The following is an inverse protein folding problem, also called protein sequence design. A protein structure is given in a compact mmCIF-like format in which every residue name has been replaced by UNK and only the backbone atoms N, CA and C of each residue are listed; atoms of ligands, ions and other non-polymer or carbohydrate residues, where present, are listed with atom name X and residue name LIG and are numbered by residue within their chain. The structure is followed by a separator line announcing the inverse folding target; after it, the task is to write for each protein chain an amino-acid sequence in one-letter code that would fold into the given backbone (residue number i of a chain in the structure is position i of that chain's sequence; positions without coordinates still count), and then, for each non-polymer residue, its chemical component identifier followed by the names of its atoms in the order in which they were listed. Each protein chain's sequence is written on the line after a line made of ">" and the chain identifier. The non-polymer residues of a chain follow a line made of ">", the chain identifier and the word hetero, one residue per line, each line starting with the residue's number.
data_IF_948161207639
#
_entry.id   IF_948161207639
#
_cell.length_a   1.000
_cell.length_b   1.000
_cell.length_c   1.000
_cell.angle_alpha   90.00
_cell.angle_beta   90.00
_cell.angle_gamma   90.00
#
_symmetry.space_group_name_H-M   'P 1'
#
loop_
_entity.id
_entity.type
_entity.pdbx_description
1 polymer ?
#
# COMPACT_ATOMS: atom_id res chain seq x y z
N UNK A 1 19.26 -40.21 -2.52
CA UNK A 1 18.52 -39.08 -3.67
C UNK A 1 18.48 -38.26 -2.98
N UNK A 2 17.20 -37.83 -2.34
CA UNK A 2 16.50 -36.90 -1.70
C UNK A 2 17.54 -35.96 -0.94
N UNK A 3 17.98 -36.50 -0.20
CA UNK A 3 19.24 -36.10 0.65
C UNK A 3 20.60 -35.11 0.04
N UNK A 4 20.64 -35.69 -1.06
CA UNK A 4 22.14 -35.22 -2.08
C UNK A 4 21.14 -33.82 -2.95
N UNK A 5 20.21 -33.89 -2.95
CA UNK A 5 19.22 -32.97 -3.59
C UNK A 5 19.40 -31.84 -2.43
N UNK A 6 19.03 -31.84 -1.65
CA UNK A 6 18.71 -30.77 -0.36
C UNK A 6 20.12 -30.38 -0.56
N UNK A 7 21.18 -30.97 -0.45
CA UNK A 7 22.56 -30.54 -0.15
C UNK A 7 23.32 -29.90 -1.38
N UNK A 8 23.03 -30.14 -2.49
CA UNK A 8 23.27 -29.17 -3.85
C UNK A 8 22.16 -27.48 -4.10
N UNK A 9 21.19 -27.78 -3.48
CA UNK A 9 20.03 -26.36 -3.39
C UNK A 9 21.27 -25.43 -2.23
N UNK A 10 21.39 -26.44 -1.10
CA UNK A 10 21.92 -25.57 0.41
C UNK A 10 23.57 -24.81 -0.77
N UNK A 11 24.69 -25.30 -1.38
CA UNK A 11 25.38 -25.23 -2.17
C UNK A 11 25.47 -24.13 -2.84
N UNK A 12 24.19 -24.14 -3.61
CA UNK A 12 23.89 -22.67 -4.59
C UNK A 12 23.58 -21.63 -3.63
N UNK A 13 22.81 -22.06 -2.75
CA UNK A 13 22.82 -20.47 -2.02
C UNK A 13 23.85 -19.70 -1.52
N UNK A 14 24.75 -20.26 -1.04
CA UNK A 14 26.16 -19.94 -0.97
C UNK A 14 26.80 -19.11 -2.15
N UNK A 15 27.25 -19.59 -3.21
CA UNK A 15 27.51 -19.14 -4.28
C UNK A 15 26.82 -17.69 -5.05
N UNK A 16 26.10 -17.13 -4.13
CA UNK A 16 25.79 -15.81 -5.00
C UNK A 16 27.14 -15.10 -4.36
N UNK A 17 27.51 -13.91 -5.00
CA UNK A 17 28.74 -12.89 -4.48
C UNK A 17 27.51 -12.63 -3.82
N UNK A 18 27.40 -12.22 -2.39
CA UNK A 18 27.35 -11.15 -1.71
C UNK A 18 27.61 -10.13 -1.98
N UNK A 19 27.47 -9.19 -2.35
CA UNK A 19 27.67 -7.64 -2.92
C UNK A 19 26.97 -6.83 -2.10
N UNK A 20 27.70 -6.58 -0.83
CA UNK A 20 26.68 -5.78 0.09
C UNK A 20 27.36 -4.22 0.19
N UNK A 21 28.31 -3.94 -0.81
CA UNK A 21 28.57 -2.42 -1.26
C UNK A 21 27.79 -1.99 -2.85
N UNK A 22 27.13 -1.36 -2.49
CA UNK A 22 27.07 -0.73 -3.73
C UNK A 22 28.14 0.30 -3.67
N UNK A 23 29.18 -0.38 -4.83
CA UNK A 23 30.18 0.72 -4.73
C UNK A 23 29.90 2.31 -5.60
N UNK A 24 29.89 2.79 -4.28
CA UNK A 24 29.52 4.59 -4.82
C UNK A 24 31.23 4.44 -5.09
N UNK A 25 31.42 4.85 -6.50
CA UNK A 25 32.70 4.72 -7.28
C UNK A 25 33.29 6.59 -6.35
N UNK A 26 33.94 6.27 -5.06
CA UNK A 26 34.53 7.39 -4.79
C UNK A 26 36.04 6.96 -5.48
N UNK A 27 35.83 7.71 -6.52
CA UNK A 27 37.17 9.14 -7.62
C UNK A 27 37.87 8.83 -6.44
N UNK A 28 38.62 8.29 -6.20
CA UNK A 28 40.27 8.31 -5.62
C UNK A 28 40.47 9.61 -5.20
N UNK A 29 40.65 9.81 -3.15
CA UNK A 29 41.88 11.30 -2.73
C UNK A 29 41.98 11.81 -3.70
N UNK A 30 41.11 12.88 -4.65
CA UNK A 30 41.46 14.24 -4.82
C UNK A 30 41.06 15.18 -3.57
N UNK A 31 41.30 16.05 -3.60
CA UNK A 31 41.09 16.84 -2.38
C UNK A 31 39.78 17.66 -3.59
N UNK A 32 38.69 17.20 -3.27
CA UNK A 32 37.31 18.21 -4.16
C UNK A 32 37.15 19.04 -2.85
N UNK A 33 36.90 20.08 -4.39
CA UNK A 33 36.17 21.31 -3.99
C UNK A 33 34.99 21.58 -3.18
N UNK A 34 35.63 22.06 -1.61
CA UNK A 34 35.07 21.89 -0.57
C UNK A 34 33.82 23.06 -0.62
N UNK A 35 32.24 22.62 -0.72
CA UNK A 35 31.55 23.50 -0.10
C UNK A 35 30.72 24.12 0.61
N UNK A 36 30.85 25.56 1.60
CA UNK A 36 30.32 25.58 2.60
C UNK A 36 28.99 26.74 2.65
N UNK A 37 28.10 25.88 3.06
CA UNK A 37 26.89 26.07 3.07
C UNK A 37 26.72 27.27 3.96
N UNK A 38 25.72 28.40 3.50
CA UNK A 38 25.38 29.48 4.20
C UNK A 38 24.36 29.49 4.61
N UNK A 39 23.53 29.60 3.83
CA UNK A 39 21.87 30.26 3.36
C UNK A 39 21.24 28.89 2.54
N UNK A 40 20.22 28.67 2.87
CA UNK A 40 19.44 27.76 1.85
C UNK A 40 17.94 27.67 2.28
N UNK A 41 17.14 29.01 1.90
CA UNK A 41 15.75 28.70 2.21
C UNK A 41 14.81 29.27 0.91
N UNK A 42 13.71 28.96 1.23
CA UNK A 42 12.77 29.40 0.06
C UNK A 42 11.97 30.97 1.41
N UNK A 43 11.69 31.68 0.55
CA UNK A 43 10.50 32.74 0.89
C UNK A 43 9.29 32.28 1.00
N UNK A 44 8.44 32.69 2.41
CA UNK A 44 7.17 32.27 2.46
C UNK A 44 5.97 32.79 2.00
N UNK A 45 6.16 33.78 1.35
CA UNK A 45 4.96 34.59 0.32
C UNK A 45 5.32 34.43 -0.93
N UNK A 46 4.41 34.02 -1.90
CA UNK A 46 4.83 34.26 -3.55
C UNK A 46 5.07 35.35 -3.87
N UNK A 47 5.98 35.58 -5.23
CA UNK A 47 6.77 34.47 -5.36
C UNK A 47 7.52 33.86 -5.03
N UNK A 48 7.70 32.38 -4.56
CA UNK A 48 8.33 31.15 -3.78
C UNK A 48 9.80 31.55 -4.51
N UNK A 49 10.89 32.28 -3.84
CA UNK A 49 11.95 32.45 -4.24
C UNK A 49 13.14 31.82 -3.51
N UNK A 50 13.90 30.58 -3.82
CA UNK A 50 14.57 29.69 -3.42
C UNK A 50 16.04 30.90 -3.41
N UNK A 51 16.54 31.14 -2.18
CA UNK A 51 17.92 32.31 -1.43
C UNK A 51 19.27 30.93 -1.29
N UNK A 52 19.91 31.04 -2.41
CA UNK A 52 20.76 29.87 -2.00
C UNK A 52 22.39 30.92 -1.63
N UNK A 53 23.12 31.02 -0.54
CA UNK A 53 24.66 31.45 -0.84
C UNK A 53 25.65 30.42 -0.19
N UNK A 54 26.63 30.27 -0.67
CA UNK A 54 27.11 29.49 0.01
C UNK A 54 29.24 30.14 -0.63
N UNK A 55 30.06 29.59 -0.02
CA UNK A 55 31.72 29.58 -0.23
C UNK A 55 31.85 28.09 -0.72
N UNK A 56 33.03 28.32 -1.66
CA UNK A 56 34.06 27.31 -2.29
C UNK A 56 35.71 26.86 -1.92
N UNK A 57 36.26 26.41 -1.58
CA UNK A 57 37.76 26.36 -1.04
C UNK A 57 38.68 26.86 -2.17
N UNK A 58 38.58 26.85 -3.61
CA UNK A 58 38.96 27.91 -4.87
C UNK A 58 37.62 28.25 -5.27
N UNK A 59 38.16 28.89 -6.56
CA UNK A 59 37.88 30.09 -7.46
C UNK A 59 36.61 29.08 -8.50
N UNK A 60 35.56 28.98 -8.80
CA UNK A 60 35.36 28.14 -9.76
C UNK A 60 33.81 29.05 -10.42
N UNK A 61 33.36 28.27 -11.46
CA UNK A 61 31.80 28.91 -11.67
C UNK A 61 31.25 27.45 -11.13
N UNK A 62 29.47 27.65 -10.66
CA UNK A 62 28.84 26.88 -10.48
C UNK A 62 27.27 26.91 -10.89
N UNK A 63 26.69 25.97 -10.33
CA UNK A 63 25.54 25.42 -10.87
C UNK A 63 24.88 24.85 -9.57
N UNK A 64 23.52 24.91 -9.77
CA UNK A 64 23.00 23.92 -8.71
C UNK A 64 21.98 23.52 -9.31
N UNK A 65 21.43 22.37 -8.68
CA UNK A 65 20.36 21.16 -9.62
C UNK A 65 19.34 20.61 -8.49
N UNK A 66 18.24 21.14 -8.42
CA UNK A 66 17.65 21.06 -7.36
C UNK A 66 16.63 19.67 -8.09
N UNK A 67 16.51 18.59 -7.26
CA UNK A 67 15.53 17.91 -7.61
C UNK A 67 16.38 16.30 -8.37
N UNK A 68 17.43 16.61 -8.30
CA UNK A 68 18.25 16.11 -9.57
C UNK A 68 17.51 16.87 -11.05
N UNK A 69 16.45 16.97 -11.14
CA UNK A 69 16.06 17.86 -12.28
C UNK A 69 16.19 19.43 -12.97
N UNK A 70 15.92 20.12 -12.19
CA UNK A 70 16.26 21.17 -12.18
C UNK A 70 17.17 22.03 -12.48
N UNK A 71 18.07 22.65 -13.24
CA UNK A 71 19.44 22.94 -13.24
C UNK A 71 19.26 24.38 -13.29
N UNK A 72 20.39 25.11 -12.56
CA UNK A 72 20.10 26.62 -12.29
C UNK A 72 21.86 26.99 -12.25
N UNK A 73 22.04 28.10 -13.43
CA UNK A 73 23.21 28.33 -13.08
C UNK A 73 23.32 29.82 -12.05
N UNK A 74 24.04 29.25 -11.19
CA UNK A 74 24.71 30.10 -10.09
C UNK A 74 25.58 31.34 -10.09
N UNK A 75 26.67 31.16 -10.65
CA UNK A 75 28.16 32.16 -11.00
C UNK A 75 28.44 31.51 -12.40
N UNK A 76 28.57 32.33 -13.36
CA UNK A 76 29.16 32.43 -14.69
C UNK A 76 30.89 33.12 -14.88
N UNK A 77 30.90 33.49 -13.21
CA UNK A 77 32.19 34.04 -13.38
C UNK A 77 33.06 33.06 -12.43
N UNK A 78 34.16 33.04 -12.25
CA UNK A 78 35.03 32.34 -11.41
C UNK A 78 34.92 33.12 -10.24
N UNK A 79 34.44 32.80 -8.87
CA UNK A 79 34.28 33.57 -7.94
C UNK A 79 34.91 32.34 -7.05
N UNK A 80 34.98 32.46 -5.32
CA UNK A 80 34.80 31.68 -4.26
C UNK A 80 33.43 32.17 -3.59
N UNK A 81 33.29 32.80 -3.56
CA UNK A 81 31.84 33.65 -2.95
C UNK A 81 30.81 33.31 -3.95
N UNK A 82 29.51 33.02 -3.44
CA UNK A 82 28.34 32.43 -4.73
C UNK A 82 27.08 32.44 -4.40
N UNK A 83 25.81 33.27 -4.82
CA UNK A 83 24.78 33.53 -4.32
C UNK A 83 23.80 33.33 -5.81
N UNK A 84 22.19 32.94 -5.33
CA UNK A 84 21.69 32.99 -6.27
C UNK A 84 20.33 33.50 -5.74
N UNK A 85 19.08 33.78 -6.84
CA UNK A 85 17.71 33.58 -6.55
C UNK A 85 16.77 33.21 -7.39
N UNK A 86 16.62 31.88 -6.79
CA UNK A 86 15.43 31.24 -8.11
C UNK A 86 14.33 30.86 -7.85
N UNK A 87 13.05 31.65 -8.39
CA UNK A 87 12.40 31.04 -8.66
C UNK A 87 11.65 29.77 -9.07
N UNK A 88 10.98 29.25 -7.85
CA UNK A 88 10.87 28.20 -7.40
C UNK A 88 9.32 27.89 -7.75
N UNK A 89 8.21 29.03 -8.13
CA UNK A 89 6.86 28.82 -8.26
C UNK A 89 6.35 27.85 -8.50
N UNK A 90 6.95 28.13 -10.37
CA UNK A 90 6.62 26.74 -11.60
C UNK A 90 6.65 25.35 -11.23
N UNK A 91 7.99 25.59 -10.23
CA UNK A 91 8.84 24.25 -10.25
C UNK A 91 7.58 22.90 -9.52
N UNK A 92 7.39 21.90 -9.59
CA UNK A 92 6.50 20.82 -8.92
C UNK A 92 7.33 19.75 -8.59
N UNK A 93 7.15 20.05 -7.04
CA UNK A 93 8.39 18.79 -6.29
C UNK A 93 7.31 17.69 -5.58
N UNK A 94 7.90 16.22 -5.29
CA UNK A 94 7.01 15.26 -4.76
C UNK A 94 7.22 15.68 -3.09
N UNK A 95 7.86 15.57 -2.34
CA UNK A 95 7.86 16.07 -0.96
C UNK A 95 8.63 17.29 -0.86
N UNK A 96 8.22 17.54 0.81
CA UNK A 96 8.20 18.85 1.07
C UNK A 96 9.72 19.16 1.61
N UNK A 97 10.56 18.37 2.04
CA UNK A 97 12.22 18.25 1.74
C UNK A 97 12.34 18.55 0.53
N UNK A 98 13.38 19.36 -0.36
CA UNK A 98 13.99 19.20 -1.74
C UNK A 98 15.19 18.99 -1.63
N UNK A 99 15.77 17.96 -1.77
CA UNK A 99 17.13 17.96 -1.89
C UNK A 99 17.66 18.83 -3.10
N UNK A 100 18.92 19.10 -3.01
CA UNK A 100 19.86 20.41 -4.27
C UNK A 100 21.19 19.62 -3.77
N UNK A 101 22.18 20.03 -4.79
CA UNK A 101 23.63 19.48 -5.27
C UNK A 101 23.91 20.86 -6.02
N UNK A 102 25.16 21.09 -5.18
CA UNK A 102 25.73 22.10 -6.07
C UNK A 102 27.06 21.61 -6.99
N UNK A 103 27.06 21.65 -8.13
CA UNK A 103 27.77 21.45 -9.25
C UNK A 103 28.93 22.70 -9.27
N UNK A 104 30.15 22.21 -9.28
CA UNK A 104 31.24 23.27 -9.34
C UNK A 104 32.01 22.92 -10.60
N UNK A 105 32.76 24.13 -11.29
CA UNK A 105 33.63 23.75 -12.22
C UNK A 105 34.66 24.85 -11.86
N UNK A 106 35.89 24.31 -12.05
CA UNK A 106 37.40 24.63 -11.17
C UNK A 106 37.86 25.49 -12.77
N UNK A 107 39.14 26.34 -12.41
CA UNK A 107 39.33 27.11 -13.37
C UNK A 107 40.62 25.84 -14.58
N UNK A 108 40.51 24.47 -14.17
CA UNK A 108 40.84 23.75 -15.52
C UNK A 108 39.81 22.87 -15.73
N UNK A 109 38.81 23.13 -15.72
CA UNK A 109 36.99 22.57 -16.13
C UNK A 109 37.39 21.09 -15.15
N UNK A 110 37.72 20.99 -14.54
CA UNK A 110 37.02 19.92 -13.65
C UNK A 110 36.02 20.16 -12.97
N UNK A 111 35.08 18.89 -13.12
CA UNK A 111 33.68 19.29 -12.50
C UNK A 111 33.69 18.46 -10.83
N UNK A 112 32.88 18.57 -10.16
CA UNK A 112 32.84 18.22 -8.97
C UNK A 112 31.56 18.55 -8.48
N UNK A 113 30.69 17.90 -7.68
CA UNK A 113 29.44 17.47 -7.08
C UNK A 113 29.84 18.06 -5.63
N UNK A 114 29.45 18.82 -4.87
CA UNK A 114 28.83 18.62 -3.07
C UNK A 114 28.00 17.71 -2.80
N UNK A 115 28.50 17.56 -2.01
CA UNK A 115 26.87 16.43 -0.56
C UNK A 115 25.82 17.24 -1.39
N UNK A 116 24.79 16.16 -0.92
CA UNK A 116 23.52 16.37 -1.20
C UNK A 116 22.76 17.42 0.34
N UNK A 117 22.32 18.75 0.12
CA UNK A 117 22.00 19.27 0.61
C UNK A 117 20.49 19.35 0.72
N UNK A 118 19.51 19.70 1.64
CA UNK A 118 18.26 19.93 1.60
C UNK A 118 17.62 21.23 1.75
N UNK A 119 16.37 21.32 1.59
CA UNK A 119 15.42 22.62 1.81
C UNK A 119 14.19 22.43 2.08
N UNK A 120 13.32 23.09 2.82
CA UNK A 120 12.22 22.90 3.26
C UNK A 120 11.44 24.13 2.63
N UNK A 121 10.60 23.31 1.53
CA UNK A 121 8.92 24.21 1.19
C UNK A 121 7.90 24.84 2.43
N UNK A 122 7.43 26.41 1.91
CA UNK A 122 6.99 27.19 2.81
C UNK A 122 5.22 26.30 2.57
N UNK A 123 5.11 25.76 1.84
CA UNK A 123 3.95 24.78 1.02
C UNK A 123 3.83 23.12 0.93
N UNK A 124 3.11 22.51 1.03
CA UNK A 124 2.71 21.49 1.23
C UNK A 124 2.39 21.19 -0.67
N UNK A 125 3.74 20.25 -1.04
CA UNK A 125 3.70 19.71 -2.44
C UNK A 125 2.32 19.20 -3.00
N UNK A 126 1.66 19.17 -4.09
CA UNK A 126 0.52 18.50 -4.57
C UNK A 126 1.16 17.32 -5.07
N UNK A 127 0.86 16.25 -3.91
CA UNK A 127 1.33 14.68 -4.28
C UNK A 127 0.72 14.68 -5.66
N UNK A 128 1.37 14.37 -7.01
CA UNK A 128 0.63 13.85 -7.96
C UNK A 128 0.54 12.18 -8.65
N UNK A 129 1.14 11.84 -7.36
CA UNK A 129 1.31 10.15 -7.52
C UNK A 129 0.57 9.77 -6.09
N UNK A 130 -0.41 9.47 -6.09
CA UNK A 130 -1.43 8.56 -5.49
C UNK A 130 -1.36 7.42 -6.44
N UNK A 131 -1.28 6.37 -6.01
CA UNK A 131 -1.67 5.26 -6.51
C UNK A 131 -2.54 5.09 -7.56
N UNK A 132 -2.09 4.71 -8.40
CA UNK A 132 -2.98 4.93 -9.92
C UNK A 132 -4.18 3.80 -9.60
N UNK A 133 -5.39 5.09 -10.82
CA UNK A 133 -6.55 4.50 -10.63
C UNK A 133 -6.88 3.20 -11.32
N UNK A 134 -5.63 2.66 -12.01
CA UNK A 134 -5.39 0.97 -12.38
C UNK A 134 -4.48 -0.01 -11.21
N UNK A 135 -4.22 0.90 -10.63
CA UNK A 135 -3.36 0.07 -9.49
C UNK A 135 -4.29 -0.38 -8.09
N UNK A 136 -5.29 0.39 -8.16
CA UNK A 136 -6.51 0.63 -6.98
C UNK A 136 -7.72 -0.33 -7.64
N UNK A 137 -8.01 -0.27 -8.91
CA UNK A 137 -8.61 -1.31 -9.67
C UNK A 137 -8.51 -2.38 -10.10
N UNK A 138 -7.07 -2.95 -9.57
CA UNK A 138 -5.87 -4.33 -9.88
C UNK A 138 -6.28 -4.75 -8.72
N UNK A 139 -5.97 -4.30 -7.72
CA UNK A 139 -5.80 -4.57 -6.20
C UNK A 139 -7.47 -4.91 -5.80
N UNK A 140 -8.39 -3.91 -5.77
CA UNK A 140 -9.67 -3.93 -5.63
C UNK A 140 -10.37 -5.09 -6.30
N UNK A 141 -9.91 -5.41 -7.45
CA UNK A 141 -10.73 -6.20 -8.40
C UNK A 141 -10.00 -8.40 -8.06
N UNK A 142 -8.86 -7.96 -7.56
CA UNK A 142 -8.41 -8.80 -6.96
C UNK A 142 -8.83 -9.85 -5.95
N UNK A 143 -8.55 -8.85 -4.68
CA UNK A 143 -9.64 -8.91 -3.59
C UNK A 143 -11.12 -9.51 -3.58
N UNK A 144 -11.56 -8.93 -4.78
CA UNK A 144 -12.90 -9.15 -5.29
C UNK A 144 -13.54 -10.59 -5.66
N UNK A 145 -12.06 -10.83 -6.39
CA UNK A 145 -12.18 -12.34 -7.00
C UNK A 145 -11.91 -13.26 -6.13
N UNK A 146 -10.98 -13.05 -4.87
CA UNK A 146 -10.28 -13.99 -3.86
C UNK A 146 -11.47 -14.75 -2.73
N UNK A 147 -12.06 -15.86 -2.99
CA UNK A 147 -12.13 -16.67 -1.87
C UNK A 147 -11.91 -16.99 -1.06
N UNK A 148 -12.43 -16.64 0.55
CA UNK A 148 -12.86 -16.76 1.89
C UNK A 148 -12.11 -18.11 2.23
N UNK A 149 -11.05 -18.48 2.72
CA UNK A 149 -10.94 -19.91 3.45
C UNK A 149 -11.74 -19.97 4.58
N UNK A 150 -12.34 -21.56 4.85
CA UNK A 150 -12.86 -21.39 6.37
C UNK A 150 -12.85 -22.76 6.25
N UNK A 151 -13.06 -23.45 7.68
CA UNK A 151 -13.22 -24.77 8.04
C UNK A 151 -14.93 -24.72 8.54
N UNK A 152 -15.33 -25.60 8.08
CA UNK A 152 -17.15 -26.23 8.14
C UNK A 152 -17.12 -27.44 9.11
N UNK A 153 -17.67 -27.39 10.04
CA UNK A 153 -17.49 -28.67 10.94
C UNK A 153 -19.24 -29.43 10.98
N UNK A 154 -19.25 -30.39 10.48
CA UNK A 154 -20.03 -31.30 10.30
C UNK A 154 -20.70 -32.36 10.90
N UNK A 155 -21.13 -32.40 11.90
CA UNK A 155 -21.32 -33.62 12.85
C UNK A 155 -20.13 -34.42 13.65
N UNK A 156 -18.96 -33.60 13.70
CA UNK A 156 -17.23 -33.80 14.58
C UNK A 156 -16.15 -34.10 12.97
N UNK A 157 -16.78 -34.01 12.04
CA UNK A 157 -16.14 -34.02 10.78
C UNK A 157 -15.62 -32.61 10.43
N UNK A 158 -14.58 -32.07 10.76
CA UNK A 158 -13.82 -30.64 9.68
C UNK A 158 -13.98 -30.75 8.19
N UNK A 159 -13.90 -29.95 7.57
CA UNK A 159 -13.74 -29.94 6.45
C UNK A 159 -13.26 -28.12 5.88
N UNK A 160 -12.71 -28.80 4.89
CA UNK A 160 -11.99 -27.32 4.39
C UNK A 160 -13.06 -26.98 3.43
N UNK A 161 -13.12 -25.02 3.51
CA UNK A 161 -14.12 -24.48 2.89
C UNK A 161 -13.45 -23.19 1.84
N UNK A 162 -13.80 -23.08 0.82
CA UNK A 162 -13.83 -21.65 0.15
C UNK A 162 -15.17 -21.03 -0.31
N UNK A 163 -15.47 -19.74 0.41
CA UNK A 163 -16.51 -19.14 0.18
C UNK A 163 -16.35 -17.97 -0.20
N UNK A 164 -16.97 -17.84 -1.44
CA UNK A 164 -17.08 -16.46 -2.39
C UNK A 164 -18.81 -15.69 -1.75
N UNK A 165 -18.49 -14.51 -1.72
CA UNK A 165 -19.34 -13.49 -1.04
C UNK A 165 -19.46 -11.83 -2.11
N UNK A 166 -20.28 -11.95 -2.63
CA UNK A 166 -21.16 -10.75 -3.60
C UNK A 166 -21.46 -10.07 -3.17
N UNK A 167 -21.77 -8.97 -2.42
CA UNK A 167 -22.77 -8.34 -2.08
C UNK A 167 -23.78 -7.50 -3.37
N UNK A 168 -25.00 -7.45 -3.22
CA UNK A 168 -25.62 -7.05 -4.50
C UNK A 168 -26.55 -5.52 -4.38
N UNK A 169 -27.02 -5.19 -2.74
CA UNK A 169 -27.04 -4.12 -2.53
C UNK A 169 -26.57 -3.99 -0.82
N UNK A 170 -26.09 -2.53 -1.31
CA UNK A 170 -25.91 -1.98 -0.33
C UNK A 170 -26.27 -0.93 0.20
N UNK A 171 -26.75 -0.77 1.82
CA UNK A 171 -27.23 0.60 2.38
C UNK A 171 -26.45 1.67 2.71
N UNK A 172 -26.61 2.81 2.14
CA UNK A 172 -25.19 4.16 2.74
C UNK A 172 -25.34 3.77 4.39
N UNK A 173 -24.30 4.16 4.78
CA UNK A 173 -24.48 4.32 6.16
C UNK A 173 -24.50 6.17 6.50
N UNK A 174 -25.02 6.86 7.63
CA UNK A 174 -24.40 8.14 7.69
C UNK A 174 -23.23 8.20 8.13
N UNK A 175 -22.69 7.32 8.84
CA UNK A 175 -21.46 7.97 9.36
C UNK A 175 -20.35 6.75 9.24
N UNK A 176 -19.19 6.81 9.56
CA UNK A 176 -18.12 5.77 9.03
C UNK A 176 -17.42 4.99 7.30
N UNK A 177 -16.70 4.30 7.81
CA UNK A 177 -15.72 3.35 7.01
C UNK A 177 -16.69 2.54 6.02
N UNK A 178 -17.98 2.26 6.85
CA UNK A 178 -19.29 0.81 5.81
C UNK A 178 -20.39 1.51 5.69
N UNK A 179 -20.76 0.14 5.12
CA UNK A 179 -22.35 0.30 4.51
C UNK A 179 -22.96 0.13 5.82
N UNK A 180 -24.13 0.57 6.21
CA UNK A 180 -25.25 0.48 7.02
C UNK A 180 -25.45 -1.16 7.01
N UNK A 181 -25.65 -1.66 5.52
CA UNK A 181 -25.90 -3.10 5.99
C UNK A 181 -25.78 -3.31 4.54
N UNK A 182 -26.17 -4.58 4.24
CA UNK A 182 -26.12 -5.10 3.27
C UNK A 182 -26.66 -6.78 2.31
N UNK A 183 -27.19 -6.82 1.61
CA UNK A 183 -27.51 -7.53 0.85
C UNK A 183 -26.68 -8.60 -0.09
N UNK A 184 -26.54 -10.01 0.29
CA UNK A 184 -25.29 -10.94 -0.48
C UNK A 184 -25.78 -11.96 -1.32
N UNK A 185 -25.47 -12.49 -2.18
CA UNK A 185 -25.29 -13.75 -2.58
C UNK A 185 -23.84 -14.11 -2.13
N UNK A 186 -24.06 -15.78 -1.70
CA UNK A 186 -22.56 -16.32 -1.73
C UNK A 186 -22.60 -17.74 -2.06
N UNK A 187 -21.20 -18.66 -2.08
CA UNK A 187 -21.16 -19.35 -3.14
C UNK A 187 -20.10 -20.28 -1.93
N UNK A 188 -19.95 -21.63 -1.15
CA UNK A 188 -19.28 -22.17 -0.81
C UNK A 188 -19.13 -23.51 -1.29
N UNK A 189 -17.89 -23.46 -1.36
CA UNK A 189 -17.50 -24.82 -1.73
C UNK A 189 -16.63 -25.44 -0.98
N UNK A 190 -16.90 -27.39 -0.55
CA UNK A 190 -16.52 -27.80 0.52
C UNK A 190 -15.76 -28.82 -0.37
N UNK A 191 -14.49 -29.14 0.19
CA UNK A 191 -13.25 -30.19 -0.22
C UNK A 191 -13.64 -31.59 0.55
N UNK A 192 -13.75 -32.56 -0.83
CA UNK A 192 -13.95 -33.79 -0.13
C UNK A 192 -15.12 -34.32 0.90
N UNK A 193 -16.45 -33.88 0.16
CA UNK A 193 -17.71 -34.37 0.21
C UNK A 193 -18.12 -34.48 -1.73
N UNK A 194 -18.96 -35.48 -1.32
CA UNK A 194 -20.31 -35.56 -2.61
C UNK A 194 -21.02 -34.43 -2.62
N UNK A 195 -21.66 -33.89 -2.01
CA UNK A 195 -22.63 -32.96 -1.98
C UNK A 195 -21.60 -31.34 -1.43
N UNK A 196 -20.75 -30.98 -2.33
CA UNK A 196 -19.92 -30.09 -1.82
C UNK A 196 -20.20 -28.54 -2.42
N UNK A 197 -21.46 -27.85 -2.82
CA UNK A 197 -21.86 -27.13 -3.26
C UNK A 197 -22.88 -26.42 -2.23
N UNK A 198 -22.72 -25.21 -2.04
CA UNK A 198 -23.61 -24.41 -1.21
C UNK A 198 -23.62 -22.80 -1.91
N UNK A 199 -25.31 -22.70 -1.77
CA UNK A 199 -25.41 -21.23 -2.27
C UNK A 199 -25.96 -21.02 -1.10
N UNK A 200 -26.19 -19.38 -1.18
CA UNK A 200 -26.64 -18.26 0.22
C UNK A 200 -27.28 -17.14 -0.28
N UNK A 201 -28.38 -16.68 0.46
CA UNK A 201 -28.73 -15.25 -0.13
C UNK A 201 -29.30 -14.83 1.18
N UNK A 202 -28.85 -14.14 1.72
CA UNK A 202 -28.89 -13.16 3.02
C UNK A 202 -28.51 -11.40 3.67
N UNK A 203 -28.91 -10.90 4.66
CA UNK A 203 -28.90 -9.85 4.74
C UNK A 203 -27.82 -9.77 5.83
N UNK A 204 -26.80 -8.20 5.90
CA UNK A 204 -25.80 -8.11 7.13
C UNK A 204 -26.00 -7.31 7.68
N UNK A 205 -25.91 -6.80 8.92
CA UNK A 205 -26.07 -5.50 9.11
C UNK A 205 -24.76 -5.30 9.70
N UNK A 206 -23.78 -3.94 9.50
CA UNK A 206 -22.42 -3.57 9.85
C UNK A 206 -22.56 -2.70 11.21
N UNK A 207 -21.90 -2.71 12.34
CA UNK A 207 -22.09 -1.93 13.22
C UNK A 207 -20.31 -1.28 13.41
N UNK A 208 -20.23 -0.34 13.01
CA UNK A 208 -18.48 0.27 13.09
C UNK A 208 -18.33 0.78 14.84
N UNK A 209 -16.97 0.23 15.05
CA UNK A 209 -16.65 0.36 16.26
C UNK A 209 -15.11 1.13 16.31
N UNK A 210 -14.94 1.97 17.03
CA UNK A 210 -13.61 2.21 17.10
C UNK A 210 -12.39 1.54 17.46
N UNK A 211 -12.55 0.52 18.39
CA UNK A 211 -11.04 -0.41 18.52
C UNK A 211 -10.93 -1.51 17.61
N UNK A 212 -12.23 -1.98 17.21
CA UNK A 212 -12.64 -2.82 15.80
C UNK A 212 -13.09 -2.63 14.44
N UNK A 213 -12.37 -2.47 13.63
CA UNK A 213 -13.36 -2.07 12.32
C UNK A 213 -14.82 -2.28 12.31
N UNK A 214 -15.44 -2.94 12.72
CA UNK A 214 -16.80 -3.34 12.60
C UNK A 214 -17.23 -4.72 13.81
N UNK A 215 -18.29 -4.67 14.14
CA UNK A 215 -19.20 -5.96 14.57
C UNK A 215 -20.14 -6.15 13.08
N UNK A 216 -20.59 -7.16 12.78
CA UNK A 216 -21.27 -7.40 11.64
C UNK A 216 -22.19 -8.59 12.28
N UNK A 217 -23.73 -8.55 12.37
CA UNK A 217 -24.81 -9.41 12.29
C UNK A 217 -25.72 -9.91 11.44
N UNK A 218 -25.87 -10.85 10.83
CA UNK A 218 -26.29 -11.41 9.76
C UNK A 218 -27.08 -12.50 9.61
N UNK A 219 -28.20 -12.67 8.89
CA UNK A 219 -28.55 -13.98 8.62
C UNK A 219 -28.84 -14.88 6.91
N UNK A 220 -28.91 -15.81 6.43
CA UNK A 220 -28.51 -16.02 5.11
C UNK A 220 -29.95 -17.27 5.05
N UNK A 221 -29.93 -17.57 3.90
CA UNK A 221 -31.09 -18.37 3.50
C UNK A 221 -29.97 -19.61 2.93
N UNK A 222 -29.75 -20.54 2.77
CA UNK A 222 -28.95 -21.64 2.35
C UNK A 222 -29.25 -22.83 1.56
N UNK A 223 -28.82 -23.22 0.49
CA UNK A 223 -29.30 -24.59 0.14
C UNK A 223 -27.99 -25.24 -0.76
N UNK A 224 -27.86 -26.57 -0.81
CA UNK A 224 -26.79 -27.41 -1.27
C UNK A 224 -27.18 -27.59 -2.56
N UNK A 225 -28.68 -27.97 -3.09
CA UNK A 225 -29.69 -28.39 -4.29
C UNK A 225 -29.59 -29.71 -4.40
N UNK A 226 -29.34 -30.36 -2.73
CA UNK A 226 -29.32 -31.86 -2.97
C UNK A 226 -30.00 -32.04 -1.26
N UNK A 227 -30.87 -31.14 -1.09
CA UNK A 227 -32.04 -31.34 -0.23
C UNK A 227 -31.37 -31.01 1.20
N UNK A 228 -30.31 -30.40 1.06
CA UNK A 228 -30.30 -29.69 2.72
C UNK A 228 -30.55 -28.15 2.44
N UNK A 229 -31.47 -27.86 2.80
CA UNK A 229 -31.74 -26.37 2.65
C UNK A 229 -32.04 -25.69 4.02
N UNK A 230 -31.72 -24.52 4.75
CA UNK A 230 -32.08 -23.71 5.88
C UNK A 230 -31.59 -22.48 5.97
N UNK A 231 -31.56 -21.79 7.80
CA UNK A 231 -31.11 -20.58 7.40
C UNK A 231 -29.93 -20.65 8.31
N UNK A 232 -28.97 -19.72 8.27
CA UNK A 232 -27.67 -19.31 8.71
C UNK A 232 -27.26 -18.03 9.35
N UNK A 233 -27.97 -17.80 10.59
CA UNK A 233 -27.01 -16.90 11.74
C UNK A 233 -25.94 -16.38 11.63
N UNK A 234 -25.71 -15.22 11.54
CA UNK A 234 -23.80 -15.19 11.22
C UNK A 234 -23.17 -14.28 12.54
N UNK A 235 -22.35 -13.71 12.18
CA UNK A 235 -21.79 -13.11 13.27
C UNK A 235 -20.06 -12.86 12.45
N UNK A 236 -20.44 -11.48 12.34
CA UNK A 236 -18.76 -10.96 11.47
C UNK A 236 -17.50 -10.08 12.53
N UNK A 237 -16.76 -10.15 12.94
CA UNK A 237 -15.73 -9.04 13.66
C UNK A 237 -14.55 -8.72 12.16
N UNK A 238 -14.86 -7.65 11.97
CA UNK A 238 -13.44 -7.15 11.32
C UNK A 238 -12.70 -6.18 12.46
N UNK A 239 -11.19 -6.80 12.12
CA UNK A 239 -10.36 -6.28 13.11
C UNK A 239 -9.16 -5.62 13.03
N UNK A 240 -8.74 -5.23 11.78
CA UNK A 240 -7.76 -4.22 11.10
C UNK A 240 -8.07 -3.71 9.80
N UNK A 241 -7.66 -2.20 9.39
CA UNK A 241 -7.58 -2.32 8.11
C UNK A 241 -6.04 -2.55 7.67
N UNK A 242 -5.85 -3.23 6.52
CA UNK A 242 -4.76 -3.03 5.24
C UNK A 242 -4.77 -2.41 4.24
N UNK A 243 -3.43 -1.55 3.97
CA UNK A 243 -3.40 -0.43 2.98
C UNK A 243 -4.82 0.47 3.09
N UNK A 244 -5.33 0.95 3.73
CA UNK A 244 -6.63 1.96 3.92
C UNK A 244 -7.98 1.36 3.29
N UNK A 245 -7.59 -0.01 2.93
CA UNK A 245 -8.96 -0.27 1.65
C UNK A 245 -9.19 -1.77 2.31
N UNK A 246 -8.73 -2.50 2.71
CA UNK A 246 -9.32 -4.10 3.02
C UNK A 246 -9.25 -4.54 4.32
N UNK A 247 -10.12 -4.44 4.69
CA UNK A 247 -10.80 -4.61 6.18
C UNK A 247 -10.43 -6.29 6.43
N UNK A 248 -9.75 -6.74 7.45
CA UNK A 248 -9.58 -8.37 7.60
C UNK A 248 -10.63 -8.57 8.61
N UNK A 249 -11.25 -9.84 8.40
CA UNK A 249 -12.40 -10.30 9.35
C UNK A 249 -12.78 -11.46 9.51
N UNK A 250 -12.96 -12.00 10.29
CA UNK A 250 -13.24 -13.38 10.52
C UNK A 250 -14.99 -13.30 10.41
N UNK A 251 -15.50 -14.17 10.31
CA UNK A 251 -16.89 -15.31 10.74
C UNK A 251 -17.05 -16.14 11.04
N UNK A 252 -17.77 -16.27 11.85
CA UNK A 252 -18.63 -17.26 12.48
C UNK A 252 -20.27 -17.40 12.38
N UNK A 253 -20.89 -18.78 11.33
CA UNK A 253 -22.08 -18.95 11.01
C UNK A 253 -22.26 -20.67 11.78
N UNK A 254 -23.52 -20.32 11.80
CA UNK A 254 -24.11 -21.78 12.22
C UNK A 254 -25.11 -21.94 11.13
N UNK A 255 -25.38 -23.54 10.85
CA UNK A 255 -26.36 -23.28 9.65
C UNK A 255 -27.25 -24.39 10.19
N UNK A 256 -28.81 -24.05 10.27
CA UNK A 256 -29.64 -24.38 10.99
C UNK A 256 -30.55 -24.93 9.50
N UNK A 257 -30.46 -26.13 9.33
CA UNK A 257 -31.66 -27.08 8.56
C UNK A 257 -32.86 -27.27 9.18
N UNK A 258 -34.11 -26.56 8.93
CA UNK A 258 -34.96 -26.95 9.79
C UNK A 258 -35.86 -28.37 9.75
N UNK A 259 -36.28 -29.05 10.92
CA UNK A 259 -36.91 -30.49 10.66
C UNK A 259 -35.51 -31.58 10.64
N UNK A 260 -34.15 -31.46 10.64
CA UNK A 260 -33.33 -32.39 10.71
C UNK A 260 -31.77 -31.66 11.73
N UNK A 261 -31.65 -31.80 12.83
CA UNK A 261 -30.72 -31.34 13.33
C UNK A 261 -29.30 -31.93 13.60
N UNK A 262 -29.04 -32.94 12.85
CA UNK A 262 -28.13 -33.85 13.13
C UNK A 262 -27.37 -33.57 11.69
N UNK A 263 -27.95 -32.45 10.48
CA UNK A 263 -27.42 -31.95 9.64
C UNK A 263 -27.05 -30.28 9.88
N UNK A 264 -27.37 -29.89 11.11
CA UNK A 264 -26.54 -28.82 11.33
C UNK A 264 -25.15 -28.58 11.83
N UNK A 265 -24.50 -27.87 11.03
CA UNK A 265 -22.97 -27.30 11.07
C UNK A 265 -22.56 -26.10 11.37
N UNK A 266 -21.28 -26.24 11.80
CA UNK A 266 -20.52 -24.35 12.10
C UNK A 266 -19.53 -23.96 10.92
N UNK A 267 -19.55 -23.14 10.41
CA UNK A 267 -18.44 -22.57 9.34
C UNK A 267 -17.75 -21.51 9.99
N UNK A 268 -16.51 -21.45 9.99
CA UNK A 268 -15.76 -20.04 10.63
C UNK A 268 -15.01 -19.65 8.81
N UNK A 269 -15.08 -18.80 8.91
CA UNK A 269 -14.22 -18.01 7.42
C UNK A 269 -13.20 -17.10 7.72
N UNK A 270 -11.88 -16.64 7.51
CA UNK A 270 -11.19 -15.81 7.28
C UNK A 270 -11.30 -15.01 6.02
N UNK A 271 -12.00 -13.43 6.01
CA UNK A 271 -12.13 -13.05 4.60
C UNK A 271 -11.38 -11.45 4.79
N UNK A 272 -11.92 -10.77 3.52
CA UNK A 272 -11.17 -9.60 3.42
C UNK A 272 -12.11 -9.02 2.88
N UNK A 273 -13.03 -7.64 3.48
CA UNK A 273 -13.57 -6.67 3.08
C UNK A 273 -13.16 -5.93 2.14
N UNK A 274 -14.03 -5.50 0.95
CA UNK A 274 -13.71 -4.01 0.57
C UNK A 274 -15.00 -3.40 0.65
N UNK A 275 -15.12 -2.11 -0.08
CA UNK A 275 -16.27 -1.51 -0.22
C UNK A 275 -16.50 -1.21 -1.62
N UNK A 276 -15.77 -1.80 -2.75
CA UNK A 276 -16.14 -1.66 -4.59
C UNK A 276 -16.85 -3.06 -4.57
N UNK A 277 -17.36 -2.28 -5.72
CA UNK A 277 -18.73 -3.24 -6.08
C UNK A 277 -20.43 -3.75 -5.50
N UNK A 278 -20.74 -2.41 -5.10
CA UNK A 278 -21.84 -2.65 -4.51
C UNK A 278 -22.65 -2.00 -5.33
N UNK A 279 -23.99 -1.79 -5.37
CA UNK A 279 -24.90 -0.56 -5.48
C UNK A 279 -25.28 -0.05 -4.41
N UNK A 280 -25.09 1.19 -4.14
CA UNK A 280 -25.47 1.84 -2.91
C UNK A 280 -27.11 2.01 -3.08
N UNK A 281 -27.80 2.11 -2.06
CA UNK A 281 -29.29 2.93 -2.10
C UNK A 281 -28.76 3.80 -0.47
#
# INVERSE_FOLDING_TARGET
>A
MKKLFLLSILILVFLKPIYSQDDFETDADSIGMEVFLIDAYVKQEPPYIFLLSFYTSEVCLSNVIIDNKYEYLVSSGLSEAHSAKIDITDLKFLDKNVSFIIETIDSSGKKSKSESFEFDLPYEPVISEGSSIWTLCLFAGSVFVLPMPGLMDYSSIGYYTLTKEIPIISFRSKKGNYPSGYVATEYTYRFGDQDNHYLRFGYKKIIPIDYIEYISAGVSAYTNFSGQNGFAPEVSLGWFTLLDTFTLYTRYRYNFKPGDSNSNFHEINLGLYTRFFSLYL
#
